data_IF_145338573328
#
_entry.id   IF_145338573328
#
_cell.length_a   1.000
_cell.length_b   1.000
_cell.length_c   1.000
_cell.angle_alpha   90.00
_cell.angle_beta   90.00
_cell.angle_gamma   90.00
#
_symmetry.space_group_name_H-M   'P 1'
#
loop_
_entity.id
_entity.type
_entity.pdbx_description
1 polymer ?
#
# COMPACT_ATOMS: atom_id res chain seq x y z
N UNK A 1 50.56 -40.29 -9.99
CA UNK A 1 49.57 -41.11 -10.29
C UNK A 1 48.35 -40.32 -10.28
N UNK A 2 47.62 -40.54 -12.26
CA UNK A 2 46.42 -39.96 -11.81
C UNK A 2 45.47 -41.04 -12.30
N UNK A 3 44.27 -40.61 -12.86
CA UNK A 3 42.74 -40.89 -13.66
C UNK A 3 42.25 -41.77 -12.72
N UNK A 4 40.73 -41.86 -13.04
CA UNK A 4 40.14 -40.99 -14.00
C UNK A 4 39.05 -40.56 -13.34
N UNK A 5 37.85 -39.69 -14.45
CA UNK A 5 36.90 -39.05 -14.46
C UNK A 5 35.96 -39.86 -15.47
N UNK A 6 34.87 -39.77 -15.20
CA UNK A 6 33.93 -40.31 -15.82
C UNK A 6 32.00 -40.49 -14.45
N UNK A 7 30.99 -40.01 -15.02
CA UNK A 7 30.01 -39.91 -15.83
C UNK A 7 28.91 -38.95 -15.33
N UNK A 8 28.16 -37.69 -15.53
CA UNK A 8 26.94 -37.27 -16.15
C UNK A 8 25.83 -37.47 -15.26
N UNK A 9 24.98 -36.89 -15.15
CA UNK A 9 23.76 -36.81 -15.16
C UNK A 9 22.57 -37.02 -13.73
N UNK A 10 21.80 -36.37 -13.16
CA UNK A 10 20.84 -35.47 -14.37
C UNK A 10 20.28 -34.31 -13.14
N UNK A 11 19.44 -33.09 -13.37
CA UNK A 11 18.87 -32.04 -12.19
C UNK A 11 17.37 -32.35 -12.12
N UNK A 12 17.29 -32.93 -11.10
CA UNK A 12 15.78 -32.80 -10.62
C UNK A 12 14.90 -31.38 -10.25
N UNK A 13 14.37 -30.79 -11.24
CA UNK A 13 13.14 -29.52 -11.23
C UNK A 13 12.10 -30.40 -10.22
N UNK A 14 11.77 -29.91 -9.01
CA UNK A 14 10.90 -30.02 -8.16
C UNK A 14 10.25 -29.21 -8.89
N UNK A 15 9.00 -29.00 -9.27
CA UNK A 15 7.78 -27.72 -9.62
C UNK A 15 6.87 -28.10 -9.00
N UNK A 16 6.17 -26.40 -8.47
CA UNK A 16 5.00 -26.51 -7.76
C UNK A 16 3.63 -27.26 -8.16
N UNK A 17 2.97 -27.99 -7.84
CA UNK A 17 1.72 -28.65 -8.44
C UNK A 17 0.56 -27.36 -8.21
N UNK A 18 0.45 -26.81 -9.26
CA UNK A 18 -1.34 -25.71 -9.87
C UNK A 18 -1.28 -26.17 -11.13
N UNK A 19 -1.33 -26.85 -11.69
CA UNK A 19 -1.91 -27.27 -12.59
C UNK A 19 -2.97 -28.05 -13.15
N UNK A 20 -4.40 -27.68 -12.73
CA UNK A 20 -5.89 -28.52 -12.88
C UNK A 20 -6.48 -28.16 -14.60
N UNK A 21 -6.24 -29.00 -15.26
CA UNK A 21 -6.61 -28.70 -16.88
C UNK A 21 -8.21 -28.54 -16.59
N UNK A 22 -9.00 -27.81 -17.06
CA UNK A 22 -10.30 -27.64 -17.19
C UNK A 22 -10.86 -29.00 -18.55
N UNK A 23 -11.01 -29.98 -18.35
CA UNK A 23 -11.67 -30.90 -19.53
C UNK A 23 -13.29 -30.79 -19.51
N UNK A 24 -13.23 -29.86 -21.16
CA UNK A 24 -14.69 -29.58 -21.09
C UNK A 24 -15.79 -31.22 -21.47
N UNK A 25 -16.46 -31.15 -21.18
CA UNK A 25 -17.51 -32.49 -21.07
C UNK A 25 -18.65 -32.08 -22.07
N UNK A 26 -19.14 -32.76 -23.05
CA UNK A 26 -19.99 -32.98 -23.89
C UNK A 26 -21.38 -32.59 -23.56
N UNK A 27 -22.13 -32.25 -24.49
CA UNK A 27 -23.55 -31.89 -24.47
C UNK A 27 -24.32 -33.67 -24.84
N UNK A 28 -25.20 -34.03 -24.28
CA UNK A 28 -25.62 -35.01 -24.82
C UNK A 28 -27.42 -34.88 -23.99
N UNK A 29 -28.08 -34.45 -25.05
CA UNK A 29 -29.31 -34.39 -25.03
C UNK A 29 -30.43 -36.08 -24.39
N UNK A 30 -30.76 -35.76 -23.77
CA UNK A 30 -31.95 -36.95 -23.68
C UNK A 30 -33.28 -36.04 -23.03
N UNK A 31 -34.47 -36.43 -23.88
CA UNK A 31 -35.95 -35.91 -23.73
C UNK A 31 -36.86 -37.25 -23.60
N UNK A 32 -37.36 -36.95 -22.58
CA UNK A 32 -38.53 -37.87 -22.05
C UNK A 32 -39.78 -36.95 -21.28
N UNK A 33 -40.94 -36.63 -21.92
CA UNK A 33 -42.05 -35.95 -21.07
C UNK A 33 -42.70 -36.88 -20.31
N UNK A 34 -43.11 -36.64 -19.08
CA UNK A 34 -44.80 -36.82 -19.33
C UNK A 34 -45.32 -35.74 -18.13
N UNK A 35 -46.62 -35.20 -18.28
CA UNK A 35 -47.55 -34.48 -16.98
C UNK A 35 -47.68 -35.34 -15.46
N UNK A 36 -47.19 -34.45 -14.72
CA UNK A 36 -48.61 -34.50 -13.97
C UNK A 36 -48.76 -33.02 -12.78
N UNK A 37 -49.48 -32.33 -13.10
CA UNK A 37 -49.71 -31.23 -12.22
C UNK A 37 -50.94 -31.33 -11.07
N UNK A 38 -50.76 -30.82 -9.59
CA UNK A 38 -51.61 -30.37 -9.20
C UNK A 38 -51.12 -29.24 -8.32
N UNK A 39 -52.00 -28.14 -8.45
CA UNK A 39 -51.61 -26.84 -7.47
C UNK A 39 -51.53 -26.44 -6.08
N UNK A 40 -50.64 -25.99 -5.44
CA UNK A 40 -50.98 -25.50 -4.01
C UNK A 40 -50.21 -23.90 -4.32
N UNK A 41 -51.20 -23.33 -4.18
CA UNK A 41 -50.50 -22.00 -3.64
C UNK A 41 -50.25 -21.70 -2.26
N UNK A 42 -48.43 -21.71 -2.16
CA UNK A 42 -48.20 -21.10 -1.11
C UNK A 42 -47.20 -19.68 -1.51
N UNK A 43 -47.11 -18.81 -1.41
CA UNK A 43 -46.52 -17.54 -1.32
C UNK A 43 -45.20 -17.83 -0.88
N UNK A 44 -44.58 -18.18 -2.01
CA UNK A 44 -43.17 -17.22 -1.85
C UNK A 44 -43.18 -16.19 -2.51
N UNK A 45 -43.04 -15.37 -1.49
CA UNK A 45 -41.76 -13.95 -1.92
C UNK A 45 -40.80 -14.43 -1.93
N UNK A 46 -40.96 -13.89 -3.38
CA UNK A 46 -39.44 -13.38 -3.89
C UNK A 46 -38.97 -12.59 -3.59
N UNK A 47 -37.84 -13.22 -2.40
CA UNK A 47 -36.61 -12.65 -1.98
C UNK A 47 -36.08 -11.75 -3.01
N UNK A 48 -36.77 -10.67 -3.34
CA UNK A 48 -35.85 -9.79 -4.23
C UNK A 48 -34.46 -9.88 -4.13
N UNK A 49 -33.89 -10.58 -4.67
CA UNK A 49 -31.74 -10.28 -4.12
C UNK A 49 -32.10 -9.08 -4.73
N UNK A 50 -31.42 -8.24 -3.39
CA UNK A 50 -31.60 -6.66 -3.38
C UNK A 50 -29.55 -6.65 -4.02
N UNK A 51 -30.12 -6.78 -5.01
CA UNK A 51 -28.45 -6.57 -5.67
C UNK A 51 -27.64 -4.92 -5.20
N UNK A 52 -26.78 -5.11 -4.40
CA UNK A 52 -26.06 -4.58 -3.49
C UNK A 52 -26.04 -2.90 -4.30
N UNK A 53 -26.50 -1.72 -3.92
CA UNK A 53 -26.63 -0.55 -4.92
C UNK A 53 -24.98 0.02 -4.56
N UNK A 54 -24.44 0.08 -5.65
CA UNK A 54 -23.01 0.43 -5.36
C UNK A 54 -22.92 2.27 -4.54
N UNK A 55 -22.10 2.04 -3.53
CA UNK A 55 -21.93 2.97 -2.54
C UNK A 55 -21.46 4.31 -3.53
N UNK A 56 -21.54 5.42 -2.57
CA UNK A 56 -21.05 6.70 -2.76
C UNK A 56 -19.62 5.95 -2.63
N UNK A 57 -19.24 7.24 -3.39
CA UNK A 57 -17.44 7.42 -2.90
C UNK A 57 -16.94 8.26 -2.94
N UNK A 58 -16.30 8.86 -2.33
CA UNK A 58 -15.14 7.96 -1.83
C UNK A 58 -15.63 7.33 -0.65
N UNK A 59 -15.76 5.47 -0.12
CA UNK A 59 -15.34 4.89 0.64
C UNK A 59 -14.90 5.06 2.23
N UNK A 60 -15.91 5.48 2.64
CA UNK A 60 -15.01 5.49 4.21
C UNK A 60 -14.13 5.15 4.85
N UNK A 61 -13.35 5.58 5.51
CA UNK A 61 -12.12 4.79 5.82
C UNK A 61 -12.03 4.08 6.68
N UNK A 62 -11.56 2.79 7.16
CA UNK A 62 -11.90 1.70 8.00
C UNK A 62 -11.16 2.43 9.44
N UNK A 63 -12.17 2.20 10.40
CA UNK A 63 -11.73 2.25 12.00
C UNK A 63 -10.37 1.24 12.08
N UNK A 64 -10.54 0.25 12.09
CA UNK A 64 -9.60 -0.24 12.21
C UNK A 64 -8.21 -1.22 12.00
N UNK A 65 -7.60 -0.02 10.83
CA UNK A 65 -6.53 -0.39 9.94
C UNK A 65 -5.03 -1.18 10.51
N UNK A 66 -4.80 -0.98 11.89
CA UNK A 66 -3.69 -1.40 12.17
C UNK A 66 -4.41 -2.14 12.84
N UNK A 67 -3.04 -3.77 13.54
CA UNK A 67 -3.18 -4.62 14.06
C UNK A 67 -3.42 -4.41 15.84
N UNK A 68 -4.57 -4.92 16.23
CA UNK A 68 -4.35 -5.20 17.24
C UNK A 68 -5.42 -6.21 17.94
N UNK A 69 -5.20 -6.41 19.57
CA UNK A 69 -5.62 -7.43 20.50
C UNK A 69 -6.67 -7.11 20.89
N UNK A 70 -7.01 -5.45 21.22
CA UNK A 70 -8.29 -4.72 22.01
C UNK A 70 -9.51 -5.24 21.58
N UNK A 71 -9.75 -5.16 20.30
CA UNK A 71 -11.10 -5.99 19.65
C UNK A 71 -11.32 -7.69 19.35
N UNK A 72 -12.65 -7.66 19.94
CA UNK A 72 -13.01 -9.16 20.37
C UNK A 72 -14.16 -9.50 19.30
N UNK A 73 -14.87 -8.39 18.36
CA UNK A 73 -16.49 -8.34 17.56
C UNK A 73 -16.05 -8.47 16.45
N UNK A 74 -14.80 -9.56 15.96
CA UNK A 74 -14.40 -9.61 14.38
C UNK A 74 -15.61 -10.55 14.01
N UNK A 75 -15.41 -10.25 12.44
CA UNK A 75 -16.52 -11.46 11.58
C UNK A 75 -15.44 -12.12 10.57
N UNK A 76 -15.66 -12.86 9.61
CA UNK A 76 -14.95 -13.52 8.99
C UNK A 76 -15.85 -14.27 7.91
N UNK A 77 -15.13 -14.90 7.21
CA UNK A 77 -16.02 -15.65 6.07
C UNK A 77 -15.39 -17.40 6.12
N UNK A 78 -16.90 -17.74 6.34
CA UNK A 78 -17.01 -19.22 6.61
C UNK A 78 -16.31 -20.38 6.09
N UNK A 79 -15.95 -19.92 4.57
CA UNK A 79 -15.11 -20.63 3.84
C UNK A 79 -13.66 -20.36 3.77
N UNK A 80 -13.04 -18.85 4.57
CA UNK A 80 -11.98 -18.36 4.32
C UNK A 80 -11.55 -17.87 5.98
N UNK A 81 -11.01 -18.56 7.40
CA UNK A 81 -11.13 -17.79 8.46
C UNK A 81 -10.04 -17.41 8.42
N UNK A 82 -9.26 -17.11 7.65
CA UNK A 82 -8.03 -15.66 7.50
C UNK A 82 -8.61 -14.63 7.14
N UNK A 83 -9.80 -14.42 6.41
CA UNK A 83 -10.34 -13.26 6.50
C UNK A 83 -10.74 -12.46 7.41
N UNK A 84 -10.19 -11.72 8.22
CA UNK A 84 -11.12 -10.55 9.10
C UNK A 84 -11.99 -9.65 8.60
N UNK A 85 -13.04 -8.72 8.94
CA UNK A 85 -13.50 -7.64 9.12
C UNK A 85 -14.23 -7.33 10.44
N UNK A 86 -13.93 -5.31 10.53
CA UNK A 86 -14.78 -5.31 11.57
C UNK A 86 -16.49 -4.90 11.16
N UNK A 87 -17.19 -4.91 12.33
CA UNK A 87 -18.29 -4.49 12.08
C UNK A 87 -18.19 -3.71 11.14
N UNK A 88 -18.12 -2.40 11.86
CA UNK A 88 -18.19 -1.01 10.88
C UNK A 88 -18.15 -1.53 9.28
N UNK A 89 -17.11 -1.99 8.97
CA UNK A 89 -17.07 -2.35 7.99
C UNK A 89 -17.65 -3.58 6.94
N UNK A 90 -18.58 -4.59 7.99
CA UNK A 90 -19.39 -5.65 7.65
C UNK A 90 -21.01 -4.90 7.25
N UNK A 91 -20.80 -4.32 8.09
CA UNK A 91 -22.52 -3.37 8.29
C UNK A 91 -22.58 -2.37 6.72
N UNK A 92 -21.54 -1.41 6.81
CA UNK A 92 -21.13 -0.29 5.74
C UNK A 92 -21.27 -1.04 4.58
N UNK A 93 -20.56 -1.95 3.91
CA UNK A 93 -20.21 -2.11 2.84
C UNK A 93 -21.16 -3.72 2.12
N UNK A 94 -21.20 -4.49 3.20
CA UNK A 94 -21.70 -6.10 3.30
C UNK A 94 -22.87 -6.31 3.75
N UNK A 95 -23.52 -5.42 4.91
CA UNK A 95 -24.78 -5.18 5.62
C UNK A 95 -26.34 -5.31 4.93
N UNK A 96 -26.12 -4.96 3.71
CA UNK A 96 -27.38 -5.10 2.91
C UNK A 96 -27.29 -5.84 1.78
N UNK A 97 -26.40 -6.29 1.46
CA UNK A 97 -25.89 -7.26 0.52
C UNK A 97 -26.72 -8.98 0.47
N UNK A 98 -26.52 -9.67 -0.56
CA UNK A 98 -26.90 -11.01 -0.57
C UNK A 98 -25.73 -11.65 -0.03
N UNK A 99 -24.44 -11.20 0.30
CA UNK A 99 -23.17 -11.85 0.73
C UNK A 99 -22.90 -11.79 1.83
N UNK A 100 -23.99 -10.81 2.65
CA UNK A 100 -23.77 -10.71 4.34
C UNK A 100 -23.84 -12.03 5.19
N UNK A 101 -24.54 -13.28 3.93
CA UNK A 101 -25.04 -14.21 4.95
C UNK A 101 -23.60 -15.35 4.91
N UNK A 102 -22.42 -14.72 4.28
CA UNK A 102 -21.70 -15.58 4.68
C UNK A 102 -20.50 -15.43 5.26
N UNK A 103 -20.82 -14.39 6.22
CA UNK A 103 -20.37 -13.65 7.06
C UNK A 103 -20.64 -14.20 8.83
N UNK A 104 -19.52 -14.72 9.17
CA UNK A 104 -20.19 -15.30 10.63
C UNK A 104 -19.19 -14.93 11.52
N UNK A 105 -19.74 -15.42 13.17
CA UNK A 105 -18.50 -14.05 13.75
C UNK A 105 -17.06 -15.12 13.69
N UNK A 106 -16.56 -14.67 14.40
CA UNK A 106 -14.52 -14.94 14.17
C UNK A 106 -14.73 -15.51 15.35
N UNK A 107 -14.07 -16.63 15.64
CA UNK A 107 -13.53 -17.63 17.11
C UNK A 107 -12.61 -16.14 18.00
N UNK A 108 -12.68 -16.17 18.93
CA UNK A 108 -12.02 -15.35 20.07
C UNK A 108 -10.70 -16.20 20.12
N UNK A 109 -9.90 -14.90 20.32
CA UNK A 109 -8.67 -15.41 19.42
C UNK A 109 -7.50 -14.32 20.45
N UNK A 110 -6.69 -14.09 21.12
CA UNK A 110 -5.04 -13.45 21.43
C UNK A 110 -4.61 -12.99 20.44
N UNK A 111 -4.33 -13.39 19.48
CA UNK A 111 -3.09 -13.08 17.88
C UNK A 111 -4.06 -11.43 17.67
N UNK A 112 -3.48 -10.31 17.17
CA UNK A 112 -3.40 -9.32 17.03
C UNK A 112 -4.34 -9.09 15.54
N UNK A 113 -5.49 -8.31 15.72
CA UNK A 113 -5.88 -8.25 14.16
C UNK A 113 -6.24 -7.16 13.36
N UNK A 114 -6.26 -7.11 12.51
CA UNK A 114 -6.80 -5.78 11.57
C UNK A 114 -7.99 -6.36 10.37
N UNK A 115 -8.66 -5.32 10.28
CA UNK A 115 -9.69 -5.07 9.17
C UNK A 115 -9.21 -5.69 7.60
N UNK A 116 -9.41 -6.36 6.86
CA UNK A 116 -9.20 -6.92 5.73
C UNK A 116 -9.47 -5.33 4.50
N UNK A 117 -11.23 -5.05 5.07
CA UNK A 117 -11.30 -4.19 4.34
C UNK A 117 -10.52 -2.45 4.89
N UNK A 118 -9.39 -2.75 5.34
CA UNK A 118 -8.96 -0.96 5.16
C UNK A 118 -7.53 -1.13 4.20
N UNK A 119 -7.39 -2.64 3.48
CA UNK A 119 -6.22 -2.79 2.42
C UNK A 119 -7.29 -1.92 1.17
N UNK A 120 -6.66 -1.32 0.15
CA UNK A 120 -7.41 -1.01 -1.25
C UNK A 120 -7.30 -2.05 -1.71
N UNK A 121 -6.86 -3.08 -2.06
CA UNK A 121 -7.29 -4.20 -2.80
C UNK A 121 -8.59 -4.92 -2.08
N UNK A 122 -8.36 -5.12 -1.04
CA UNK A 122 -10.02 -5.85 -0.76
C UNK A 122 -11.14 -4.72 -1.08
N UNK A 123 -10.82 -3.14 -0.96
CA UNK A 123 -12.52 -2.75 -1.04
C UNK A 123 -12.20 -2.36 -2.84
N UNK A 124 -11.03 -2.71 -3.72
CA UNK A 124 -11.58 -2.81 -4.92
C UNK A 124 -11.80 -4.06 -5.51
N UNK A 125 -11.12 -5.42 -4.80
CA UNK A 125 -12.23 -6.66 -5.21
C UNK A 125 -13.90 -6.31 -4.97
N UNK A 126 -14.32 -5.80 -4.08
CA UNK A 126 -15.62 -5.62 -2.99
C UNK A 126 -16.25 -4.85 -4.86
N UNK A 127 -15.57 -3.37 -4.96
CA UNK A 127 -16.17 -2.67 -5.77
C UNK A 127 -16.15 -2.94 -7.24
N UNK A 128 -15.35 -4.26 -7.33
CA UNK A 128 -15.14 -4.79 -8.92
C UNK A 128 -16.53 -6.02 -8.81
N UNK A 129 -16.97 -6.55 -7.86
CA UNK A 129 -17.77 -7.50 -7.55
C UNK A 129 -18.86 -6.30 -7.83
N UNK A 130 -19.76 -5.62 -6.93
CA UNK A 130 -20.33 -4.81 -7.63
C UNK A 130 -20.56 -3.95 -8.42
N UNK A 131 -19.47 -3.44 -9.17
CA UNK A 131 -19.59 -3.03 -10.56
C UNK A 131 -20.17 -3.97 -12.07
N UNK A 132 -19.45 -5.68 -11.42
CA UNK A 132 -19.79 -6.55 -12.30
C UNK A 132 -20.89 -7.22 -12.06
N UNK A 133 -21.75 -6.74 -11.23
CA UNK A 133 -22.79 -7.75 -10.48
C UNK A 133 -22.73 -8.87 -10.29
N UNK A 134 -21.15 -9.36 -9.96
CA UNK A 134 -20.63 -10.96 -9.89
C UNK A 134 -22.22 -11.17 -8.54
N UNK A 135 -22.37 -12.51 -8.47
CA UNK A 135 -22.96 -13.33 -7.63
C UNK A 135 -21.91 -14.25 -6.79
N UNK A 136 -20.84 -14.55 -6.93
CA UNK A 136 -19.94 -14.82 -5.55
C UNK A 136 -19.07 -13.55 -5.16
N UNK A 137 -18.04 -14.10 -4.15
CA UNK A 137 -17.11 -13.45 -3.74
C UNK A 137 -15.81 -13.91 -4.19
N UNK A 138 -15.43 -14.56 -5.32
CA UNK A 138 -14.36 -14.93 -5.86
C UNK A 138 -13.30 -14.18 -5.91
N UNK A 139 -12.91 -12.90 -6.29
CA UNK A 139 -12.61 -11.93 -5.78
C UNK A 139 -11.38 -12.33 -4.56
N UNK A 140 -12.15 -11.53 -3.44
CA UNK A 140 -12.09 -11.74 -2.15
C UNK A 140 -11.14 -12.93 -1.42
N UNK A 141 -12.13 -13.70 -1.86
CA UNK A 141 -11.56 -15.43 -1.78
C UNK A 141 -9.89 -15.77 -2.40
N UNK A 142 -9.85 -15.04 -3.80
CA UNK A 142 -8.51 -15.21 -4.49
C UNK A 142 -7.62 -14.28 -3.58
N UNK A 143 -8.07 -13.05 -2.98
CA UNK A 143 -7.03 -12.38 -2.49
C UNK A 143 -6.38 -12.54 -0.87
N UNK A 144 -8.12 -13.19 -0.56
CA UNK A 144 -8.08 -13.85 0.92
C UNK A 144 -6.57 -15.34 1.11
N UNK A 145 -6.79 -16.13 -0.03
CA UNK A 145 -6.26 -17.26 -0.12
C UNK A 145 -4.37 -16.48 -0.69
N UNK A 146 -4.13 -15.93 -1.52
CA UNK A 146 -3.06 -14.94 -1.52
C UNK A 146 -2.15 -14.37 -0.37
N UNK A 147 -3.12 -13.93 0.54
CA UNK A 147 -3.10 -13.10 1.57
C UNK A 147 -2.08 -14.34 2.66
N UNK A 148 -3.20 -15.78 2.70
CA UNK A 148 -2.44 -16.65 3.49
C UNK A 148 -1.30 -17.25 3.14
N UNK A 149 -0.83 -17.68 1.92
CA UNK A 149 0.18 -18.15 1.46
C UNK A 149 1.35 -17.45 1.04
N UNK A 150 1.29 -15.98 0.90
CA UNK A 150 2.50 -15.20 0.56
C UNK A 150 3.55 -14.77 1.59
N UNK A 151 4.40 -13.41 1.58
CA UNK A 151 4.83 -12.99 2.25
C UNK A 151 4.02 -11.70 2.08
N UNK A 152 3.68 -10.46 3.51
CA UNK A 152 3.20 -9.34 2.57
C UNK A 152 4.15 -8.47 2.26
N UNK A 153 3.81 -7.40 1.13
CA UNK A 153 4.29 -6.48 1.11
C UNK A 153 5.45 -5.75 1.81
N UNK A 154 6.40 -5.73 1.74
CA UNK A 154 7.51 -5.13 2.40
C UNK A 154 6.77 -3.49 2.95
N UNK A 155 5.93 -3.07 2.41
CA UNK A 155 5.55 -1.27 2.58
C UNK A 155 7.05 -0.18 2.24
N UNK A 156 7.27 0.50 3.29
CA UNK A 156 8.23 1.39 3.30
C UNK A 156 9.65 0.65 3.12
N UNK A 157 10.01 -0.27 3.33
CA UNK A 157 10.93 -1.14 3.21
C UNK A 157 11.77 -1.34 2.64
N UNK A 158 12.94 -1.30 1.93
CA UNK A 158 13.85 -1.92 1.19
C UNK A 158 13.76 -3.28 1.17
N UNK A 159 13.57 -4.65 0.39
CA UNK A 159 13.62 -6.13 0.56
C UNK A 159 14.46 -7.16 -0.26
N UNK A 160 14.90 -7.96 -0.16
CA UNK A 160 15.96 -8.88 -0.63
C UNK A 160 14.79 -10.15 -0.87
N UNK A 161 14.10 -9.96 -2.31
CA UNK A 161 13.34 -11.27 -2.38
C UNK A 161 13.04 -11.52 -4.14
N UNK A 162 12.02 -12.23 -4.46
CA UNK A 162 12.10 -11.98 -6.04
C UNK A 162 11.01 -10.78 -6.52
N UNK A 163 12.01 -10.22 -7.33
CA UNK A 163 11.29 -8.93 -7.69
C UNK A 163 10.70 -9.22 -10.01
N UNK A 164 9.41 -8.53 -9.47
CA UNK A 164 8.40 -8.60 -10.95
C UNK A 164 9.18 -7.01 -11.26
N UNK A 165 8.91 -6.64 -12.88
CA UNK A 165 9.34 -5.78 -13.87
C UNK A 165 8.25 -5.61 -14.77
N UNK A 166 7.94 -4.96 -15.66
CA UNK A 166 7.77 -4.47 -16.47
C UNK A 166 8.95 -3.95 -17.63
N UNK A 167 8.80 -5.10 -19.10
CA UNK A 167 10.00 -4.55 -20.21
C UNK A 167 8.98 -2.83 -20.76
N UNK A 168 10.46 -2.58 -20.97
CA UNK A 168 9.92 -0.77 -21.82
C UNK A 168 9.97 -1.66 -23.32
N UNK A 169 9.00 -0.18 -23.88
CA UNK A 169 8.55 -0.04 -25.24
C UNK A 169 9.56 -0.98 -26.07
N UNK A 170 10.88 -1.36 -25.86
CA UNK A 170 11.98 -2.00 -26.71
C UNK A 170 12.07 -3.17 -26.14
N UNK A 171 11.64 -3.55 -25.26
CA UNK A 171 11.66 -5.26 -25.11
C UNK A 171 13.12 -5.36 -24.74
N UNK A 172 13.94 -4.69 -24.26
CA UNK A 172 15.21 -5.56 -23.89
C UNK A 172 15.75 -5.04 -22.35
N UNK A 173 15.27 -3.92 -21.85
CA UNK A 173 15.07 -3.71 -20.44
C UNK A 173 13.64 -3.50 -19.68
N UNK A 174 14.08 -3.79 -18.61
CA UNK A 174 13.19 -3.60 -17.17
C UNK A 174 13.09 -2.31 -17.24
N UNK A 175 11.39 -1.26 -17.13
CA UNK A 175 11.66 -0.11 -16.38
C UNK A 175 11.72 0.10 -14.99
N UNK A 176 13.11 1.50 -15.26
CA UNK A 176 13.69 1.50 -14.33
C UNK A 176 12.91 1.98 -12.64
N UNK A 177 13.49 1.30 -11.95
CA UNK A 177 12.46 1.36 -10.62
C UNK A 177 11.11 1.24 -10.34
N UNK A 178 10.39 0.62 -11.32
CA UNK A 178 9.43 -0.43 -11.21
C UNK A 178 9.59 -1.56 -11.20
N UNK A 179 9.27 -2.10 -9.70
CA UNK A 179 9.85 -3.22 -9.29
C UNK A 179 8.11 -3.67 -8.39
N UNK A 180 7.63 -4.72 -8.33
CA UNK A 180 6.42 -5.42 -8.03
C UNK A 180 6.89 -6.68 -6.81
N UNK A 181 6.21 -6.98 -5.75
CA UNK A 181 6.65 -8.12 -5.06
C UNK A 181 5.74 -8.92 -4.96
N UNK A 182 6.11 -10.20 -5.07
CA UNK A 182 5.13 -11.46 -5.42
C UNK A 182 3.92 -11.39 -4.84
N UNK A 183 3.13 -11.00 -3.71
CA UNK A 183 1.87 -10.88 -3.67
C UNK A 183 1.20 -9.50 -4.47
N UNK A 184 1.79 -8.48 -4.24
CA UNK A 184 1.35 -7.27 -4.96
C UNK A 184 0.67 -7.80 -6.88
N UNK A 185 1.88 -8.77 -7.38
CA UNK A 185 1.68 -9.04 -8.45
C UNK A 185 0.13 -9.75 -8.97
N UNK A 186 0.68 -10.96 -7.99
CA UNK A 186 -0.49 -12.07 -7.69
C UNK A 186 -1.70 -11.49 -7.20
N UNK A 187 -1.86 -10.30 -6.31
CA UNK A 187 -3.23 -9.22 -6.71
C UNK A 187 -3.66 -8.45 -7.71
N UNK A 188 -2.97 -8.24 -8.55
CA UNK A 188 -3.14 -7.59 -9.87
C UNK A 188 -3.21 -8.44 -10.49
N UNK A 189 -2.86 -9.96 -10.69
CA UNK A 189 -3.08 -11.12 -11.65
C UNK A 189 -4.14 -11.55 -11.14
N UNK A 190 -5.05 -11.64 -9.77
CA UNK A 190 -6.63 -11.70 -9.34
C UNK A 190 -7.49 -10.76 -9.95
N UNK A 191 -7.14 -9.67 -9.87
CA UNK A 191 -8.52 -8.58 -9.63
C UNK A 191 -8.20 -8.60 -11.08
N UNK A 192 -7.15 -8.55 -12.31
CA UNK A 192 -7.19 -8.46 -13.44
C UNK A 192 -6.47 -9.17 -14.60
N UNK A 193 -7.32 -10.39 -14.41
CA UNK A 193 -6.19 -11.51 -15.02
C UNK A 193 -5.86 -11.34 -16.62
N UNK A 194 -5.99 -10.29 -17.09
CA UNK A 194 -5.39 -10.23 -18.51
C UNK A 194 -4.17 -10.06 -18.63
N UNK A 195 -3.86 -9.03 -17.01
CA UNK A 195 -2.51 -9.34 -17.33
C UNK A 195 -1.39 -9.77 -17.14
N UNK A 196 -2.10 -11.13 -16.84
CA UNK A 196 -1.13 -11.99 -16.45
C UNK A 196 0.39 -12.15 -17.46
N UNK A 197 1.30 -12.57 -17.22
CA UNK A 197 2.26 -13.05 -17.28
C UNK A 197 3.14 -11.90 -18.24
N UNK A 198 2.74 -10.41 -17.96
CA UNK A 198 3.34 -9.03 -18.65
C UNK A 198 4.37 -8.44 -17.53
N UNK A 199 4.01 -8.95 -16.30
CA UNK A 199 5.54 -8.90 -15.72
C UNK A 199 6.27 -9.65 -15.64
N UNK A 200 6.94 -9.78 -15.82
CA UNK A 200 8.53 -10.64 -15.83
C UNK A 200 9.28 -10.45 -14.86
N UNK A 201 9.84 -11.87 -13.76
CA UNK A 201 10.55 -11.92 -13.12
C UNK A 201 12.23 -11.02 -13.57
N UNK A 202 12.79 -10.35 -12.38
CA UNK A 202 14.09 -9.63 -12.45
C UNK A 202 14.71 -10.39 -11.91
N UNK A 203 15.82 -10.55 -12.95
CA UNK A 203 16.93 -11.62 -12.75
C UNK A 203 18.17 -10.60 -11.54
N UNK A 204 18.02 -10.52 -10.43
CA UNK A 204 18.49 -9.67 -9.82
C UNK A 204 18.09 -9.56 -8.10
N UNK A 205 19.24 -10.27 -7.36
CA UNK A 205 19.66 -10.32 -5.73
C UNK A 205 19.59 -9.17 -5.21
N UNK A 206 19.38 -8.03 -5.72
CA UNK A 206 19.52 -6.54 -5.00
C UNK A 206 18.19 -6.19 -4.08
N UNK A 207 18.43 -5.59 -2.98
CA UNK A 207 17.26 -4.80 -2.22
C UNK A 207 16.38 -3.69 -3.26
N UNK A 208 15.11 -4.14 -3.14
CA UNK A 208 14.17 -2.97 -3.77
C UNK A 208 13.13 -2.70 -3.00
N UNK A 209 12.48 -2.07 -3.86
CA UNK A 209 11.06 -1.25 -2.83
C UNK A 209 9.74 -1.57 -3.77
N UNK A 210 8.91 -2.19 -3.25
CA UNK A 210 7.52 -2.23 -4.06
C UNK A 210 6.83 -1.27 -4.60
N UNK A 211 7.07 -1.19 -6.16
CA UNK A 211 6.00 -0.06 -6.80
C UNK A 211 4.35 0.27 -6.67
N UNK A 212 3.88 -1.21 -6.02
CA UNK A 212 2.71 -0.59 -5.71
C UNK A 212 1.98 -1.04 -3.90
N UNK A 213 3.06 -0.05 -2.93
CA UNK A 213 2.98 0.43 -1.88
C UNK A 213 1.40 1.13 -1.98
N UNK A 214 0.63 0.70 -1.04
CA UNK A 214 -0.65 1.37 -0.92
C UNK A 214 -0.68 2.72 -0.32
N UNK A 215 0.60 3.03 0.43
CA UNK A 215 0.78 4.71 0.34
C UNK A 215 1.89 5.69 -0.23
N UNK A 216 1.84 4.70 -1.54
CA UNK A 216 2.97 5.54 -2.53
C UNK A 216 1.77 6.52 -2.91
N UNK A 217 1.72 7.86 -3.60
CA UNK A 217 1.19 8.75 -4.47
C UNK A 217 1.23 8.01 -5.74
N UNK A 218 1.83 7.16 -6.38
CA UNK A 218 1.49 6.34 -7.37
C UNK A 218 0.77 5.60 -7.78
N UNK A 219 0.50 4.41 -6.02
CA UNK A 219 -0.30 3.60 -5.98
C UNK A 219 -1.67 3.57 -6.97
N UNK A 220 -2.71 4.98 -6.48
CA UNK A 220 -4.03 4.85 -6.97
C UNK A 220 -3.21 5.06 -8.46
N UNK A 221 -2.90 6.15 -9.27
CA UNK A 221 -2.38 6.11 -10.64
C UNK A 221 -2.02 5.26 -11.65
N UNK A 222 -1.14 4.02 -11.10
CA UNK A 222 -1.14 3.07 -11.72
C UNK A 222 -1.94 2.24 -11.37
N UNK A 223 -2.87 1.75 -10.43
CA UNK A 223 -3.75 1.00 -10.28
C UNK A 223 -4.77 1.13 -11.08
N UNK A 224 -5.79 2.33 -11.16
CA UNK A 224 -6.49 2.79 -12.41
C UNK A 224 -6.47 2.57 -13.58
N UNK A 225 -4.72 3.07 -13.81
CA UNK A 225 -4.21 3.04 -15.45
C UNK A 225 -4.23 1.61 -16.20
N UNK A 226 -3.97 0.43 -14.91
CA UNK A 226 -4.00 -1.17 -15.19
C UNK A 226 -5.39 -1.58 -15.47
N UNK A 227 -6.42 -1.08 -14.55
CA UNK A 227 -7.72 -1.54 -14.34
C UNK A 227 -8.36 -0.86 -15.36
N UNK A 228 -8.23 0.23 -16.61
CA UNK A 228 -8.90 0.46 -17.58
C UNK A 228 -7.51 -0.09 -18.90
N UNK A 229 -6.74 -0.39 -18.78
CA UNK A 229 -5.92 -1.55 -19.63
C UNK A 229 -6.89 -2.60 -19.56
N UNK A 230 -7.17 -3.38 -18.25
CA UNK A 230 -7.91 -4.38 -18.46
C UNK A 230 -9.28 -4.47 -19.06
N UNK A 231 -9.98 -3.35 -18.58
CA UNK A 231 -11.29 -3.51 -18.78
C UNK A 231 -11.60 -3.09 -20.46
N UNK A 232 -10.35 -2.61 -21.29
CA UNK A 232 -10.42 -2.31 -22.35
C UNK A 232 -9.78 -3.55 -23.29
N UNK A 233 -8.63 -4.36 -22.44
CA UNK A 233 -8.84 -5.84 -23.04
C UNK A 233 -9.89 -6.52 -23.11
N UNK A 234 -10.50 -6.93 -22.00
CA UNK A 234 -11.72 -7.53 -22.15
C UNK A 234 -13.06 -7.04 -22.81
N UNK A 235 -12.71 -5.84 -23.96
CA UNK A 235 -13.55 -4.90 -24.77
C UNK A 235 -13.25 -5.41 -26.18
N UNK A 236 -11.99 -5.93 -26.19
CA UNK A 236 -11.35 -5.68 -27.37
C UNK A 236 -11.55 -7.33 -28.15
N UNK A 237 -11.65 -7.60 -29.31
CA UNK A 237 -11.62 -8.50 -30.26
C UNK A 237 -10.53 -9.31 -30.14
N UNK A 238 -9.36 -8.80 -29.65
CA UNK A 238 -7.76 -9.56 -29.75
C UNK A 238 -7.61 -9.94 -28.24
N UNK A 239 -8.14 -9.54 -26.85
CA UNK A 239 -8.40 -9.51 -25.81
C UNK A 239 -7.00 -9.19 -24.96
N UNK A 240 -5.97 -8.84 -25.87
CA UNK A 240 -4.55 -8.42 -25.54
C UNK A 240 -4.49 -7.00 -24.90
N UNK A 241 -3.75 -6.82 -23.49
CA UNK A 241 -3.55 -5.25 -22.65
C UNK A 241 -2.57 -4.56 -23.81
N UNK A 242 -3.20 -3.29 -23.73
CA UNK A 242 -2.16 -2.23 -24.34
C UNK A 242 -1.21 -1.54 -23.38
N UNK A 243 -0.43 -1.75 -22.98
CA UNK A 243 0.61 -1.52 -21.54
C UNK A 243 1.27 0.33 -22.25
N UNK A 244 0.98 0.69 -23.87
CA UNK A 244 1.39 1.41 -23.84
C UNK A 244 1.06 2.79 -23.11
N UNK A 245 0.43 3.25 -22.32
CA UNK A 245 0.21 4.87 -21.94
C UNK A 245 1.20 4.24 -20.61
N UNK A 246 0.38 3.38 -19.92
CA UNK A 246 1.40 2.62 -18.55
C UNK A 246 2.82 2.58 -18.61
N UNK A 247 3.38 2.07 -19.48
CA UNK A 247 5.27 2.57 -19.95
C UNK A 247 5.25 4.04 -19.91
N UNK A 248 4.85 4.30 -20.30
CA UNK A 248 4.78 6.43 -20.79
C UNK A 248 4.97 6.74 -19.34
N UNK A 249 3.64 6.43 -18.74
CA UNK A 249 3.31 6.74 -17.26
C UNK A 249 4.64 6.37 -16.06
N UNK A 250 4.56 4.69 -16.31
CA UNK A 250 6.14 4.59 -15.46
C UNK A 250 7.52 4.91 -15.78
N UNK A 251 7.37 5.06 -16.70
CA UNK A 251 8.90 5.89 -17.25
C UNK A 251 8.88 7.16 -16.44
N UNK A 252 7.44 7.84 -16.77
CA UNK A 252 8.09 9.43 -16.62
C UNK A 252 7.93 9.59 -14.58
N UNK A 253 8.02 7.95 -13.53
CA UNK A 253 8.63 8.16 -12.90
C UNK A 253 9.20 7.55 -12.22
N UNK A 254 9.84 6.43 -13.50
CA UNK A 254 11.23 5.46 -12.98
C UNK A 254 12.50 6.67 -12.71
N UNK A 255 12.63 7.91 -12.76
CA UNK A 255 14.21 8.48 -12.25
C UNK A 255 13.47 9.56 -11.62
N UNK A 256 12.30 9.66 -10.75
CA UNK A 256 12.05 10.85 -9.80
C UNK A 256 11.83 10.05 -8.65
N UNK A 257 12.78 10.87 -7.77
CA UNK A 257 12.31 10.29 -6.24
C UNK A 257 10.85 10.38 -5.90
N UNK A 258 10.77 9.42 -5.43
CA UNK A 258 9.40 9.38 -4.83
C UNK A 258 9.41 10.38 -3.55
N UNK A 259 8.32 11.22 -2.93
CA UNK A 259 8.48 12.05 -1.54
C UNK A 259 8.61 11.27 -0.66
N UNK A 260 9.60 11.35 0.05
CA UNK A 260 9.80 10.75 1.35
C UNK A 260 9.30 11.04 2.65
N UNK A 261 8.34 12.01 2.31
CA UNK A 261 7.24 12.84 3.41
C UNK A 261 7.89 13.29 4.44
N UNK A 262 7.46 12.87 5.63
CA UNK A 262 8.79 13.80 6.75
C UNK A 262 9.30 12.52 7.35
N UNK A 263 10.00 11.78 6.44
CA UNK A 263 11.37 10.53 6.71
C UNK A 263 12.49 11.97 6.51
N UNK A 264 13.05 11.85 7.32
CA UNK A 264 14.79 12.93 7.76
C UNK A 264 15.58 11.95 6.63
N UNK A 265 15.98 12.83 5.93
CA UNK A 265 16.99 12.30 4.79
C UNK A 265 18.41 13.18 4.84
N UNK A 266 19.44 12.40 5.22
CA UNK A 266 20.88 12.77 4.95
C UNK A 266 21.31 12.78 3.48
N UNK A 267 22.23 13.98 3.02
CA UNK A 267 22.77 14.19 1.76
C UNK A 267 21.65 14.18 0.73
N UNK A 268 20.58 14.28 0.89
CA UNK A 268 19.61 14.14 -0.25
C UNK A 268 19.68 15.52 -0.95
N UNK A 269 19.31 15.38 -2.22
CA UNK A 269 19.09 16.71 -3.59
C UNK A 269 17.71 17.09 -3.12
N UNK A 270 17.81 18.51 -2.93
CA UNK A 270 16.34 18.93 -2.99
C UNK A 270 16.12 20.23 -3.41
N UNK A 271 15.15 20.46 -4.22
CA UNK A 271 14.39 22.42 -4.95
C UNK A 271 14.52 22.79 -3.42
N UNK A 272 14.47 24.17 -3.50
CA UNK A 272 15.01 24.81 -2.58
C UNK A 272 14.74 26.50 -2.98
N UNK A 273 14.30 27.47 -1.66
CA UNK A 273 14.11 28.80 -2.35
C UNK A 273 15.31 29.84 -1.71
N UNK A 274 16.35 29.90 -2.87
CA UNK A 274 17.91 31.13 -2.70
C UNK A 274 16.96 31.53 -1.28
N UNK A 275 16.57 32.39 -1.11
CA UNK A 275 16.23 33.23 0.18
C UNK A 275 15.71 32.35 1.66
N UNK A 276 15.31 31.14 1.45
CA UNK A 276 14.58 30.34 2.55
C UNK A 276 15.51 28.89 2.33
N UNK A 277 16.53 28.52 2.88
CA UNK A 277 17.12 26.98 2.04
C UNK A 277 16.54 25.74 2.65
N UNK A 278 16.07 26.21 4.03
CA UNK A 278 15.30 25.05 5.34
C UNK A 278 13.83 25.05 3.93
N UNK A 279 13.36 25.31 3.06
CA UNK A 279 12.27 25.06 2.26
C UNK A 279 12.73 23.92 1.03
N UNK A 280 12.21 23.01 1.60
CA UNK A 280 12.72 21.68 0.82
C UNK A 280 11.96 20.70 0.28
N UNK A 281 12.15 20.55 -0.85
CA UNK A 281 11.32 20.45 -1.76
C UNK A 281 11.48 19.62 -2.66
N UNK A 282 10.68 17.70 -2.83
CA UNK A 282 11.42 17.00 -3.57
C UNK A 282 11.02 16.87 -4.68
N UNK A 283 11.02 16.41 -5.91
CA UNK A 283 11.01 16.34 -7.12
C UNK A 283 9.25 16.26 -7.61
N UNK A 284 8.89 14.58 -7.02
CA UNK A 284 7.57 14.68 -7.14
C UNK A 284 6.70 16.26 -6.44
N UNK A 285 7.20 16.76 -5.41
CA UNK A 285 5.97 17.46 -4.59
C UNK A 285 6.59 18.91 -5.46
N UNK A 286 7.38 18.99 -5.82
CA UNK A 286 8.05 20.22 -7.22
C UNK A 286 6.90 20.43 -8.16
N UNK A 287 7.07 18.94 -9.29
CA UNK A 287 5.87 18.96 -9.79
C UNK A 287 4.70 19.01 -9.74
N UNK A 288 3.81 18.44 -8.43
CA UNK A 288 2.43 18.41 -8.50
C UNK A 288 2.14 19.98 -7.93
N UNK A 289 3.20 20.65 -7.31
CA UNK A 289 2.66 22.07 -6.33
C UNK A 289 3.43 23.12 -6.96
N UNK A 290 4.66 23.22 -7.16
CA UNK A 290 5.47 24.53 -7.49
C UNK A 290 5.08 24.81 -8.46
N UNK A 291 5.89 23.84 -9.48
CA UNK A 291 5.85 23.42 -11.08
C UNK A 291 4.14 24.56 -11.62
N UNK A 292 3.49 23.88 -11.05
CA UNK A 292 2.32 24.32 -11.91
C UNK A 292 1.59 25.72 -11.35
N UNK A 293 2.50 26.37 -10.12
CA UNK A 293 2.39 27.87 -9.88
C UNK A 293 3.35 28.93 -10.76
N UNK A 294 4.59 28.07 -10.90
CA UNK A 294 5.47 28.66 -11.71
C UNK A 294 4.68 28.86 -13.06
N UNK A 295 3.97 27.74 -13.71
CA UNK A 295 3.52 27.91 -14.84
C UNK A 295 2.41 28.79 -15.08
N UNK A 296 1.60 29.58 -13.67
CA UNK A 296 0.69 30.38 -13.46
C UNK A 296 1.19 32.14 -13.71
N UNK A 297 2.43 31.96 -13.62
CA UNK A 297 3.35 33.62 -13.24
C UNK A 297 3.48 33.63 -12.10
N UNK A 298 3.64 32.92 -10.97
CA UNK A 298 3.73 33.28 -9.23
C UNK A 298 5.41 33.78 -9.30
N UNK A 299 5.86 34.72 -8.14
CA UNK A 299 7.09 34.90 -8.59
C UNK A 299 7.87 34.63 -7.51
N UNK A 300 6.84 33.94 -6.13
CA UNK A 300 7.35 33.15 -5.60
C UNK A 300 7.88 31.90 -5.60
N UNK A 301 6.66 31.47 -6.67
CA UNK A 301 7.36 30.15 -7.35
C UNK A 301 8.30 29.75 -8.24
N UNK A 302 8.55 31.07 -8.97
CA UNK A 302 9.47 31.23 -9.82
C UNK A 302 10.69 30.93 -9.33
N UNK A 303 10.85 31.57 -7.76
CA UNK A 303 12.10 31.85 -7.06
C UNK A 303 12.51 30.26 -6.54
N UNK A 304 11.92 29.47 -6.68
CA UNK A 304 12.25 27.75 -6.28
C UNK A 304 12.86 27.21 -7.52
N UNK A 305 13.96 26.89 -7.10
CA UNK A 305 15.29 26.19 -7.81
C UNK A 305 14.38 25.35 -8.65
N UNK A 306 14.56 25.49 -9.61
CA UNK A 306 14.71 23.73 -10.78
C UNK A 306 15.62 23.20 -10.64
N UNK A 307 16.65 23.11 -10.71
CA UNK A 307 17.77 22.12 -10.45
C UNK A 307 17.25 22.09 -9.00
N UNK A 308 18.14 20.48 -8.68
CA UNK A 308 18.13 20.00 -7.06
C UNK A 308 19.45 20.09 -7.20
N UNK A 309 19.44 20.65 -6.02
CA UNK A 309 20.96 21.18 -4.87
C UNK A 309 21.26 20.34 -3.44
N UNK A 310 22.06 20.26 -3.23
CA UNK A 310 22.56 19.85 -2.25
C UNK A 310 22.40 21.16 -0.81
N UNK A 311 21.72 21.47 0.19
CA UNK A 311 21.40 22.05 0.83
C UNK A 311 22.56 22.05 2.23
N UNK A 312 23.11 22.57 2.62
CA UNK A 312 23.78 23.03 3.34
C UNK A 312 23.28 23.15 4.40
N UNK A 313 23.95 22.18 5.89
CA UNK A 313 23.27 21.88 6.62
C UNK A 313 24.69 21.58 7.62
N UNK A 314 25.09 22.97 8.42
CA UNK A 314 25.86 22.52 9.22
C UNK A 314 25.75 21.73 10.76
N UNK A 315 24.29 22.07 10.49
CA UNK A 315 23.51 21.29 11.82
C UNK A 315 23.37 19.22 11.43
N UNK A 316 23.33 18.86 9.90
CA UNK A 316 23.45 17.78 9.48
C UNK A 316 24.94 17.00 9.75
N UNK A 317 25.94 17.43 9.78
CA UNK A 317 27.12 17.25 10.37
C UNK A 317 27.55 17.38 11.91
N UNK A 318 26.54 18.36 12.33
CA UNK A 318 26.92 18.40 14.07
C UNK A 318 25.87 16.96 14.77
N UNK A 319 24.83 17.47 13.90
CA UNK A 319 23.44 16.67 15.06
C UNK A 319 22.17 15.50 14.22
N UNK A 320 23.61 15.20 13.18
CA UNK A 320 22.74 14.38 11.93
C UNK A 320 21.24 14.77 11.66
N UNK A 321 20.72 16.24 11.33
CA UNK A 321 19.38 16.40 11.26
C UNK A 321 19.43 16.74 9.93
N UNK A 322 19.11 16.04 9.04
CA UNK A 322 18.62 15.98 7.89
C UNK A 322 17.46 16.61 7.11
N UNK A 323 17.50 16.66 5.86
CA UNK A 323 15.79 17.53 5.60
C UNK A 323 14.64 16.41 5.50
N UNK A 324 13.87 17.01 5.58
CA UNK A 324 12.57 16.05 4.78
C UNK A 324 11.69 17.33 3.64
N UNK A 325 10.43 16.40 3.12
CA UNK A 325 9.68 17.28 2.29
C UNK A 325 9.21 17.99 2.91
N UNK A 326 8.78 19.31 2.83
CA UNK A 326 8.17 20.33 3.27
C UNK A 326 6.55 20.32 2.82
N UNK A 327 6.17 20.11 1.44
CA UNK A 327 5.23 20.05 0.89
C UNK A 327 4.20 18.61 0.55
N UNK A 328 4.77 17.55 1.50
CA UNK A 328 4.21 16.44 1.56
C UNK A 328 2.82 16.59 1.89
N UNK A 329 2.54 17.18 3.02
CA UNK A 329 1.27 17.38 3.40
C UNK A 329 0.06 18.32 3.18
N UNK A 330 -1.09 17.39 3.56
CA UNK A 330 -2.68 18.60 3.44
C UNK A 330 -2.37 19.98 3.63
N UNK A 331 -1.66 20.60 5.25
CA UNK A 331 -1.59 21.26 5.64
C UNK A 331 -0.29 22.71 5.33
N UNK A 332 0.76 21.96 4.95
CA UNK A 332 1.75 22.82 3.98
C UNK A 332 1.76 23.07 2.56
N UNK A 333 0.33 22.08 1.83
CA UNK A 333 -0.03 22.96 0.56
C UNK A 333 -0.77 23.73 1.09
N UNK A 334 -1.43 24.03 1.60
CA UNK A 334 -2.80 24.87 2.02
C UNK A 334 -1.75 26.41 2.35
N UNK A 335 -0.54 25.93 3.13
CA UNK A 335 0.37 27.39 3.44
C UNK A 335 1.16 27.89 2.14
N UNK A 336 1.35 26.65 1.03
CA UNK A 336 2.05 26.84 0.15
C UNK A 336 0.90 27.94 -0.95
N UNK A 337 -0.39 27.54 -1.29
CA UNK A 337 -1.21 27.76 -1.38
C UNK A 337 -1.43 29.13 -1.07
N UNK A 338 -1.61 29.65 0.03
CA UNK A 338 -2.01 30.21 0.40
C UNK A 338 -0.62 31.64 0.16
N UNK A 339 0.41 31.24 0.27
CA UNK A 339 1.61 32.19 0.44
C UNK A 339 2.14 32.74 -1.23
N UNK A 340 1.68 31.99 -1.77
CA UNK A 340 1.51 32.15 -3.56
C UNK A 340 0.44 32.96 -3.95
N UNK A 341 -0.71 32.77 -3.36
CA UNK A 341 -1.58 33.86 -3.68
C UNK A 341 -1.36 35.26 -2.83
N UNK A 342 -0.61 35.36 -1.54
CA UNK A 342 -0.53 36.96 -1.14
C UNK A 342 0.65 37.39 -1.61
N UNK A 343 2.02 36.62 -2.41
CA UNK A 343 3.33 36.81 -2.90
C UNK A 343 3.99 36.98 -1.66
N UNK A 344 3.93 36.38 -0.22
CA UNK A 344 4.50 36.49 1.06
C UNK A 344 5.25 35.22 1.43
N UNK A 345 6.59 35.36 0.84
CA UNK A 345 7.56 34.64 1.30
C UNK A 345 7.73 34.46 2.67
N UNK A 346 7.46 35.38 3.77
CA UNK A 346 7.72 35.58 4.89
C UNK A 346 6.86 34.74 5.66
N UNK A 347 5.45 34.79 4.97
CA UNK A 347 4.66 33.96 6.10
C UNK A 347 5.09 32.35 5.43
N UNK A 348 5.64 31.86 4.29
CA UNK A 348 5.98 30.79 4.44
C UNK A 348 7.11 30.41 4.95
N UNK A 349 8.27 31.34 5.17
CA UNK A 349 9.49 31.09 5.90
C UNK A 349 9.06 30.88 7.13
N UNK A 350 8.16 31.76 7.77
CA UNK A 350 7.56 31.36 9.05
C UNK A 350 6.95 29.78 9.51
N UNK A 351 6.49 29.80 8.70
CA UNK A 351 5.45 28.42 8.71
C UNK A 351 6.19 27.43 8.53
N UNK A 352 7.52 27.35 7.28
CA UNK A 352 8.44 26.21 7.49
C UNK A 352 9.30 26.08 8.88
N UNK A 353 9.71 27.48 9.31
CA UNK A 353 10.49 26.98 10.49
C UNK A 353 9.76 26.33 11.59
N UNK A 354 8.00 26.87 11.65
CA UNK A 354 7.62 26.51 12.64
C UNK A 354 7.52 24.63 12.03
N UNK A 355 7.18 24.36 11.10
CA UNK A 355 6.91 22.59 10.90
C UNK A 355 8.56 22.46 11.29
N UNK A 356 9.34 22.63 10.84
CA UNK A 356 10.49 21.94 11.26
C UNK A 356 11.22 21.83 12.68
N UNK A 357 10.35 23.21 13.37
CA UNK A 357 10.95 22.63 14.80
C UNK A 357 9.75 21.82 15.71
N UNK A 358 8.81 21.79 14.77
CA UNK A 358 7.77 20.68 15.41
C UNK A 358 8.15 19.50 15.54
N UNK A 359 8.93 18.99 13.83
CA UNK A 359 9.48 17.75 13.57
C UNK A 359 10.31 17.47 14.50
N UNK A 360 11.79 18.27 14.91
CA UNK A 360 12.55 18.19 14.73
C UNK A 360 12.38 17.69 16.87
N UNK A 361 11.38 17.92 17.33
CA UNK A 361 10.89 18.38 18.65
C UNK A 361 10.04 17.08 19.04
N UNK A 362 9.53 16.56 18.17
CA UNK A 362 8.63 15.02 18.01
C UNK A 362 9.94 14.19 17.92
N UNK A 363 10.36 14.10 16.74
CA UNK A 363 11.35 13.35 16.39
C UNK A 363 12.61 13.08 17.84
N UNK A 364 12.86 14.22 18.50
CA UNK A 364 13.64 14.33 19.45
C UNK A 364 13.29 12.99 20.57
N UNK A 365 11.99 13.17 21.08
CA UNK A 365 11.32 12.70 22.15
C UNK A 365 11.08 11.44 21.36
N UNK A 366 10.57 10.37 20.07
CA UNK A 366 10.95 10.02 19.40
C UNK A 366 11.94 8.71 19.94
N UNK A 367 13.63 9.58 19.41
CA UNK A 367 14.40 8.98 19.62
C UNK A 367 15.07 8.70 20.85
N UNK A 368 14.46 9.69 21.99
CA UNK A 368 14.76 9.47 23.56
C UNK A 368 14.11 8.19 24.15
N UNK A 369 12.31 8.11 23.80
CA UNK A 369 12.07 7.12 24.03
C UNK A 369 12.24 5.73 23.04
N UNK A 370 12.65 5.68 22.17
CA UNK A 370 13.65 4.23 21.53
C UNK A 370 14.59 3.72 22.36
N UNK A 371 15.56 4.99 22.85
CA UNK A 371 16.96 4.54 23.67
C UNK A 371 16.40 4.14 25.22
N UNK A 372 15.07 4.32 25.55
CA UNK A 372 14.90 4.07 26.73
C UNK A 372 14.29 2.47 26.58
N UNK A 373 13.46 2.40 25.71
CA UNK A 373 13.26 1.06 25.20
C UNK A 373 13.53 -0.20 24.88
N UNK A 374 15.05 0.41 24.32
CA UNK A 374 16.31 -0.45 24.32
C UNK A 374 17.10 -0.55 25.18
N UNK A 375 16.77 0.56 26.33
CA UNK A 375 18.37 -0.08 27.82
C UNK A 375 17.09 -1.17 28.06
N UNK A 376 15.56 -0.27 28.77
CA UNK A 376 15.21 -1.54 29.25
C UNK A 376 14.69 -3.25 28.91
N UNK A 377 14.97 -2.80 27.61
CA UNK A 377 14.80 -4.44 26.79
C UNK A 377 15.75 -5.54 27.04
N UNK A 378 17.01 -4.44 27.33
CA UNK A 378 18.35 -4.91 26.93
C UNK A 378 19.01 -5.67 28.90
N UNK A 379 18.23 -4.47 29.77
CA UNK A 379 18.92 -4.92 31.22
C UNK A 379 17.83 -6.21 31.58
N UNK A 380 16.33 -6.08 30.79
CA UNK A 380 15.27 -7.93 31.01
C UNK A 380 16.08 -8.75 29.91
N UNK A 381 16.83 -8.50 29.48
CA UNK A 381 17.15 -9.67 28.31
C UNK A 381 18.67 -10.29 29.32
N UNK A 382 19.44 -9.38 29.69
CA UNK A 382 20.75 -9.68 30.28
C UNK A 382 20.57 -10.02 31.68
N UNK A 383 19.37 -9.72 32.51
CA UNK A 383 18.96 -10.35 33.71
C UNK A 383 19.98 -9.69 35.10
N UNK A 384 20.60 -8.19 34.55
CA UNK A 384 21.20 -7.97 35.76
C UNK A 384 20.89 -6.53 36.31
N UNK A 385 19.78 -6.57 37.81
CA UNK A 385 19.96 -5.84 38.33
C UNK A 385 21.32 -5.13 39.28
N UNK A 386 21.81 -4.32 38.37
CA UNK A 386 22.93 -3.53 39.69
C UNK A 386 22.27 -3.46 40.67
N UNK A 387 23.05 -3.75 41.98
CA UNK A 387 22.42 -3.44 43.04
C UNK A 387 22.43 -2.24 43.36
N UNK A 388 21.11 -1.50 43.17
CA UNK A 388 20.81 -0.27 44.02
C UNK A 388 19.28 -0.60 44.75
N UNK A 389 18.94 -0.46 46.08
CA UNK A 389 17.92 -0.37 46.31
C UNK A 389 16.79 0.37 46.60
N UNK A 390 16.89 0.68 44.79
CA UNK A 390 15.32 1.22 44.35
C UNK A 390 14.88 0.73 43.86
N UNK A 391 13.44 -0.36 43.85
CA UNK A 391 12.81 -0.44 42.86
C UNK A 391 12.56 0.61 41.68
N UNK A 392 13.29 0.21 40.69
CA UNK A 392 13.68 1.00 39.38
C UNK A 392 11.95 0.35 38.87
N UNK A 393 11.30 1.68 38.82
CA UNK A 393 10.06 1.51 38.15
C UNK A 393 11.13 1.42 36.42
N UNK A 394 11.02 0.29 35.66
CA UNK A 394 11.02 0.17 34.49
C UNK A 394 9.98 1.08 33.81
N UNK A 395 10.14 1.35 33.21
CA UNK A 395 8.65 1.54 32.22
C UNK A 395 8.11 0.52 31.72
N UNK A 396 7.20 0.42 31.30
CA UNK A 396 6.70 -1.12 30.65
C UNK A 396 6.85 -1.08 29.42
N UNK A 397 7.56 -1.65 28.87
CA UNK A 397 7.68 -1.35 27.11
C UNK A 397 6.49 -1.67 26.50
N UNK A 398 5.18 -2.04 27.19
CA UNK A 398 4.05 -1.29 26.05
C UNK A 398 3.54 0.05 26.71
N UNK A 399 3.79 0.62 27.62
CA UNK A 399 3.44 2.22 28.09
C UNK A 399 4.55 2.57 27.22
N UNK A 400 5.73 2.04 26.33
CA UNK A 400 6.14 3.13 25.80
C UNK A 400 5.90 3.21 24.35
N UNK A 401 5.83 1.56 23.72
CA UNK A 401 5.09 2.29 22.59
C UNK A 401 3.36 2.83 22.69
N UNK A 402 2.87 2.81 23.53
CA UNK A 402 1.54 3.66 23.44
C UNK A 402 2.13 5.03 23.02
N UNK A 403 3.17 5.85 23.80
CA UNK A 403 3.37 6.97 23.67
C UNK A 403 4.36 6.89 22.58
N UNK A 404 4.47 6.23 22.13
CA UNK A 404 5.19 6.14 20.56
C UNK A 404 3.62 6.62 19.32
N UNK A 405 3.14 5.40 19.63
CA UNK A 405 2.13 5.90 19.10
C UNK A 405 1.29 7.24 19.30
N UNK A 406 1.11 7.50 20.52
CA UNK A 406 1.11 9.24 20.58
C UNK A 406 1.61 10.17 19.98
N UNK A 407 2.40 10.23 20.04
CA UNK A 407 3.77 11.14 18.94
C UNK A 407 3.62 11.09 17.84
N UNK A 408 3.63 9.75 17.09
CA UNK A 408 2.67 9.68 15.85
C UNK A 408 1.71 10.28 15.55
N UNK A 409 0.54 10.06 15.83
CA UNK A 409 -1.06 10.79 15.86
C UNK A 409 -0.95 11.63 16.20
N UNK A 410 -0.03 12.87 17.27
CA UNK A 410 0.47 13.64 17.23
C UNK A 410 0.83 14.76 16.16
N UNK A 411 1.78 14.08 15.46
CA UNK A 411 2.18 14.65 13.93
C UNK A 411 1.25 14.45 12.63
N UNK A 412 0.43 13.34 12.97
CA UNK A 412 -0.10 13.07 12.06
C UNK A 412 -1.53 14.15 11.60
N UNK A 413 -2.14 14.41 13.37
CA UNK A 413 -2.74 15.51 13.24
C UNK A 413 -2.57 17.43 12.74
N UNK A 414 -1.15 17.45 13.25
CA UNK A 414 -0.60 18.26 12.91
C UNK A 414 -0.20 19.23 11.50
N UNK A 415 -0.31 17.98 10.88
CA UNK A 415 0.11 17.92 9.24
C UNK A 415 -1.05 17.74 8.05
#
# INVERSE_FOLDING_TARGET
MPIPSHVREEVDAARSPLRRSYSESSVQKERTDLHTTPASTRGKELQREIVPEMPDLPLPPCPRPTYSTEFVDWYTLDSAPSFDICPDCLEHFIGHSLFRKYFVKAPPTDIAKKCHFSSPWYRLAWLMTLKEKRRDLDLVFSLTSITATEDPCPGEHEDVRPWYGLLNKRGSDFIPNLQICERDLLYLEALMPTLRGYFQLIDSSSTRLCSFRTKSKRFAQYLDLLLDIHERALMSRSGTPDFSRFIELANQHAWKRECSRDKVLLGSLWHTHPGLPEFTVCEECYEDVVYPDVKRGSRLADEVTRTLGFVPSEAELVTGEGNSCQLYSPRMRRVWARAVQDDDAVYLARKVRERRKMQRDLNNQQRSLRRLLEETMRERELGYSYGSGSVGQGLDPERVKEELEKIQREWRDWE
#
